data_IF_446384156967
#
_entry.id   IF_446384156967
#
_cell.length_a   1.000
_cell.length_b   1.000
_cell.length_c   1.000
_cell.angle_alpha   90.00
_cell.angle_beta   90.00
_cell.angle_gamma   90.00
#
_symmetry.space_group_name_H-M   'P 1'
#
loop_
_entity.id
_entity.type
_entity.pdbx_description
1 polymer ?
#
# COMPACT_ATOMS: atom_id res chain seq x y z
N UNK A 1 -1.73 7.63 29.73
CA UNK A 1 -0.63 7.92 28.77
C UNK A 1 0.33 8.55 29.16
N UNK A 2 1.29 7.82 28.91
CA UNK A 2 2.77 8.20 29.19
C UNK A 2 3.26 9.35 28.46
N UNK A 3 3.93 10.47 29.57
CA UNK A 3 3.95 12.21 29.44
C UNK A 3 5.48 11.37 27.77
N UNK A 4 5.05 11.98 26.59
CA UNK A 4 6.09 11.88 26.04
C UNK A 4 6.88 13.13 25.78
N UNK A 5 8.75 12.83 26.19
CA UNK A 5 9.05 13.72 25.83
C UNK A 5 9.22 14.70 25.05
N UNK A 6 9.53 16.40 24.88
CA UNK A 6 9.20 16.66 23.48
C UNK A 6 10.03 16.82 22.60
N UNK A 7 11.84 16.10 23.08
CA UNK A 7 12.95 15.56 22.33
C UNK A 7 12.38 14.52 21.40
N UNK A 8 11.28 13.35 22.12
CA UNK A 8 11.03 12.19 21.81
C UNK A 8 9.85 12.22 20.47
N UNK A 9 9.03 13.23 20.52
CA UNK A 9 8.18 14.08 19.77
C UNK A 9 8.35 14.54 18.64
N UNK A 10 9.41 15.51 18.64
CA UNK A 10 10.26 16.00 17.59
C UNK A 10 11.03 14.70 16.78
N UNK A 11 11.47 13.92 17.41
CA UNK A 11 12.01 12.98 16.64
C UNK A 11 10.97 11.93 15.87
N UNK A 12 9.64 11.89 16.46
CA UNK A 12 8.92 11.07 15.68
C UNK A 12 8.33 11.87 14.43
N UNK A 13 8.22 13.10 14.77
CA UNK A 13 7.62 14.12 13.88
C UNK A 13 8.20 14.16 12.79
N UNK A 14 9.83 13.94 12.79
CA UNK A 14 11.06 14.67 11.23
C UNK A 14 11.24 13.14 11.04
N UNK A 15 10.90 12.20 11.95
CA UNK A 15 11.28 10.51 11.18
C UNK A 15 10.60 10.19 9.67
N UNK A 16 11.25 10.21 8.89
CA UNK A 16 10.38 9.63 7.51
C UNK A 16 9.47 8.61 7.63
N UNK A 17 8.33 8.47 6.66
CA UNK A 17 7.27 7.81 7.45
C UNK A 17 7.79 6.33 6.62
N UNK A 18 8.58 5.61 6.48
CA UNK A 18 9.20 4.13 5.63
C UNK A 18 8.14 2.82 6.03
N UNK A 19 7.23 3.00 7.29
CA UNK A 19 6.50 2.03 7.18
C UNK A 19 5.25 2.19 6.42
N UNK A 20 4.69 3.66 6.29
CA UNK A 20 3.40 3.82 5.62
C UNK A 20 3.93 3.92 4.16
N UNK A 21 4.72 4.55 3.59
CA UNK A 21 5.51 4.18 2.00
C UNK A 21 5.69 2.28 1.89
N UNK A 22 6.12 1.91 2.86
CA UNK A 22 6.73 0.25 2.30
C UNK A 22 4.87 -0.36 2.40
N UNK A 23 4.35 0.24 3.04
CA UNK A 23 2.43 -0.28 3.17
C UNK A 23 1.59 0.23 1.97
N UNK A 24 1.82 1.55 1.34
CA UNK A 24 1.32 1.92 0.38
C UNK A 24 2.02 1.18 -1.21
N UNK A 25 3.36 1.05 -1.23
CA UNK A 25 4.03 0.51 -2.13
C UNK A 25 3.62 -0.82 -2.25
N UNK A 26 3.35 -1.85 -1.26
CA UNK A 26 2.88 -2.89 -1.22
C UNK A 26 1.20 -3.10 -1.60
N UNK A 27 0.86 -2.62 -1.10
CA UNK A 27 -1.02 -2.73 -1.29
C UNK A 27 -1.14 -2.26 -3.04
N UNK A 28 -0.28 -1.09 -3.49
CA UNK A 28 -0.48 -0.35 -4.64
C UNK A 28 -0.07 -1.59 -5.75
N UNK A 29 0.91 -2.22 -5.51
CA UNK A 29 1.47 -3.56 -6.35
C UNK A 29 0.42 -4.55 -6.20
N UNK A 30 -0.18 -4.96 -5.05
CA UNK A 30 -1.11 -6.28 -5.46
C UNK A 30 -2.24 -5.78 -6.09
N UNK A 31 -2.58 -4.74 -5.51
CA UNK A 31 -3.66 -4.03 -6.75
C UNK A 31 -3.13 -4.16 -8.16
N UNK A 32 -1.97 -3.72 -8.58
CA UNK A 32 -1.82 -3.64 -9.91
C UNK A 32 -1.68 -5.02 -10.73
N UNK A 33 -1.22 -5.96 -10.25
CA UNK A 33 -0.71 -7.33 -10.31
C UNK A 33 -2.27 -7.77 -10.24
N UNK A 34 -3.09 -8.07 -9.56
CA UNK A 34 -4.63 -8.29 -9.58
C UNK A 34 -5.33 -7.87 -10.31
N UNK A 35 -5.44 -6.38 -10.96
CA UNK A 35 -6.08 -5.77 -12.31
C UNK A 35 -5.43 -6.87 -12.96
N UNK A 36 -3.89 -6.95 -13.44
CA UNK A 36 -3.24 -7.08 -15.21
C UNK A 36 -3.88 -8.47 -14.80
N UNK A 37 -3.65 -9.25 -13.48
CA UNK A 37 -4.66 -11.12 -13.83
C UNK A 37 -6.11 -10.85 -14.08
N UNK A 38 -6.47 -10.23 -13.76
CA UNK A 38 -7.91 -10.41 -13.83
C UNK A 38 -8.67 -9.58 -15.45
N UNK A 39 -7.68 -8.70 -15.49
CA UNK A 39 -7.47 -8.24 -17.08
C UNK A 39 -7.71 -9.15 -18.33
N UNK A 40 -6.22 -9.12 -18.04
CA UNK A 40 -5.38 -10.26 -19.02
C UNK A 40 -5.60 -11.72 -19.24
N UNK A 41 -5.81 -12.39 -17.67
CA UNK A 41 -5.93 -13.70 -17.20
C UNK A 41 -6.90 -14.08 -17.44
N UNK A 42 -8.61 -13.55 -16.89
CA UNK A 42 -9.74 -14.11 -17.07
C UNK A 42 -10.37 -13.46 -18.23
N UNK A 43 -10.33 -12.16 -17.72
CA UNK A 43 -11.63 -11.29 -19.01
C UNK A 43 -11.59 -11.66 -20.27
N UNK A 44 -10.14 -11.32 -21.00
CA UNK A 44 -10.06 -11.36 -21.95
C UNK A 44 -10.00 -12.82 -22.75
N UNK A 45 -9.55 -13.87 -21.76
CA UNK A 45 -9.92 -14.93 -22.03
C UNK A 45 -11.24 -16.06 -22.31
N UNK A 46 -11.92 -15.25 -21.39
CA UNK A 46 -13.07 -15.83 -21.63
C UNK A 46 -14.08 -15.06 -22.08
N UNK A 47 -14.33 -13.83 -22.71
CA UNK A 47 -14.94 -12.75 -23.35
C UNK A 47 -15.89 -12.52 -22.12
N UNK A 48 -17.10 -11.44 -22.80
CA UNK A 48 -18.01 -11.02 -21.73
C UNK A 48 -19.14 -12.19 -21.81
N UNK A 49 -19.45 -12.71 -20.33
CA UNK A 49 -20.42 -13.51 -20.11
C UNK A 49 -21.30 -12.92 -20.92
N UNK A 50 -22.11 -13.62 -22.29
CA UNK A 50 -23.42 -13.77 -22.51
C UNK A 50 -24.48 -13.75 -21.76
#
# INVERSE_FOLDING_TARGET
MSEISEEEKRRILEAPPRGTWALIFTIGLAMLVSWLYFFFGVFMSHGPVA
#
